data_IF_219661633348
#
_entry.id   IF_219661633348
#
_cell.length_a   1.000
_cell.length_b   1.000
_cell.length_c   1.000
_cell.angle_alpha   90.00
_cell.angle_beta   90.00
_cell.angle_gamma   90.00
#
_symmetry.space_group_name_H-M   'P 1'
#
loop_
_entity.id
_entity.type
_entity.pdbx_description
1 polymer ?
#
# COMPACT_ATOMS: atom_id res chain seq x y z
N UNK A 1 15.10 -7.74 16.47
CA UNK A 1 14.99 -7.01 15.36
C UNK A 1 13.84 -7.18 14.72
N UNK A 2 13.04 -6.36 14.61
CA UNK A 2 11.56 -6.71 14.12
C UNK A 2 11.63 -5.73 12.62
N UNK A 3 10.23 -6.64 11.77
CA UNK A 3 10.19 -6.80 10.84
C UNK A 3 8.81 -6.15 10.15
N UNK A 4 8.64 -5.12 9.31
CA UNK A 4 7.50 -4.44 8.72
C UNK A 4 7.12 -4.37 7.73
N UNK A 5 6.04 -5.44 7.47
CA UNK A 5 5.46 -5.80 6.51
C UNK A 5 4.00 -4.82 5.72
N UNK A 6 4.25 -4.64 4.96
CA UNK A 6 3.27 -3.55 4.12
C UNK A 6 2.76 -4.10 2.68
N UNK A 7 1.56 -4.56 2.99
CA UNK A 7 0.94 -5.33 1.58
C UNK A 7 -0.35 -4.30 1.32
N UNK A 8 -0.12 -3.82 0.01
CA UNK A 8 -1.11 -2.42 -1.04
C UNK A 8 -2.42 -3.67 -1.47
N UNK A 9 -3.44 -3.90 -0.88
CA UNK A 9 -4.40 -4.65 -1.88
C UNK A 9 -5.74 -3.65 -1.75
N UNK A 10 -6.30 -4.66 -3.14
CA UNK A 10 -7.04 -3.17 -4.04
C UNK A 10 -8.26 -4.15 -3.59
N UNK A 11 -9.35 -3.76 -3.38
CA UNK A 11 -11.05 -4.56 -3.24
C UNK A 11 -11.62 -3.26 -3.69
N UNK A 12 -12.94 -3.97 -4.58
CA UNK A 12 -14.19 -3.16 -5.26
C UNK A 12 -13.82 -1.30 -5.33
N UNK A 13 -12.92 -0.89 -5.71
CA UNK A 13 -12.62 0.33 -6.27
C UNK A 13 -11.48 0.64 -4.56
N UNK A 14 -11.75 0.13 -3.69
CA UNK A 14 -11.10 0.90 -3.43
C UNK A 14 -9.43 0.35 -2.40
N UNK A 15 -8.63 0.91 -1.90
CA UNK A 15 -7.43 0.35 -1.63
C UNK A 15 -7.12 0.39 -0.16
N UNK A 16 -6.42 -0.53 0.13
CA UNK A 16 -6.35 -0.58 1.86
C UNK A 16 -4.50 -0.98 1.88
N UNK A 17 -4.33 -0.64 2.87
CA UNK A 17 -2.76 -1.42 3.35
C UNK A 17 -2.39 -2.44 4.03
N UNK A 18 -2.12 -3.47 4.55
CA UNK A 18 -2.43 -4.28 5.21
C UNK A 18 -0.72 -4.76 6.15
N UNK A 19 -0.72 -4.23 7.24
CA UNK A 19 -0.05 -4.33 8.22
C UNK A 19 -0.25 -5.04 9.41
N UNK A 20 0.81 -5.73 9.46
CA UNK A 20 0.51 -7.12 10.94
C UNK A 20 -0.62 -7.77 11.06
N UNK A 21 -1.39 -8.30 9.78
CA UNK A 21 -2.84 -8.55 9.75
C UNK A 21 -3.47 -7.98 10.02
N UNK A 22 -3.31 -6.27 10.49
CA UNK A 22 -4.21 -5.33 10.38
C UNK A 22 -4.31 -4.28 9.22
N UNK A 23 -5.94 -4.67 8.27
CA UNK A 23 -6.07 -3.82 6.87
C UNK A 23 -6.14 -2.50 7.51
N UNK A 24 -5.24 -1.67 6.98
CA UNK A 24 -6.07 -0.41 7.59
C UNK A 24 -6.08 0.77 6.00
N UNK A 25 -7.26 1.51 6.52
CA UNK A 25 -7.12 2.71 5.31
C UNK A 25 -8.46 1.91 4.43
N UNK A 26 -8.95 2.85 3.74
CA UNK A 26 -9.93 2.97 2.65
C UNK A 26 -9.60 4.05 1.25
N UNK A 27 -8.43 3.67 0.67
CA UNK A 27 -7.59 5.14 -0.79
C UNK A 27 -8.46 4.61 -1.39
N UNK A 28 -9.23 6.18 -2.01
CA UNK A 28 -9.74 6.05 -3.27
C UNK A 28 -8.57 5.65 -4.42
N UNK A 29 -7.58 6.09 -4.69
CA UNK A 29 -6.66 5.48 -5.47
C UNK A 29 -5.56 4.73 -4.79
N UNK A 30 -4.76 3.52 -5.64
CA UNK A 30 -3.67 2.93 -5.28
C UNK A 30 -2.33 3.97 -4.87
N UNK A 31 -1.89 4.90 -5.82
CA UNK A 31 -0.80 5.97 -5.31
C UNK A 31 -1.49 6.69 -3.97
N UNK A 32 -2.74 7.01 -3.43
CA UNK A 32 -3.39 7.55 -2.18
C UNK A 32 -2.63 6.52 -1.06
N UNK A 33 -3.07 4.63 -1.51
CA UNK A 33 -2.46 3.74 -0.31
C UNK A 33 -1.40 3.53 -0.39
N UNK A 34 -0.35 3.83 -1.63
CA UNK A 34 1.45 3.50 -1.97
C UNK A 34 1.93 4.87 -0.75
N UNK A 35 1.50 6.00 -0.89
CA UNK A 35 1.84 6.96 -0.28
C UNK A 35 1.91 7.26 1.16
N UNK A 36 0.45 6.53 1.92
CA UNK A 36 0.67 6.25 3.07
C UNK A 36 1.21 5.03 3.81
N UNK A 37 1.36 4.20 2.99
CA UNK A 37 2.11 2.82 3.63
C UNK A 37 3.58 3.35 3.71
N UNK A 38 4.17 4.20 2.40
CA UNK A 38 5.58 4.60 2.46
C UNK A 38 5.79 5.79 3.66
N UNK A 39 4.72 6.59 4.21
CA UNK A 39 4.59 7.31 5.31
C UNK A 39 4.62 6.11 6.73
N UNK A 40 4.10 5.23 7.01
CA UNK A 40 4.09 4.68 8.07
C UNK A 40 5.97 3.80 7.71
N UNK A 41 6.12 3.43 6.62
CA UNK A 41 7.33 2.48 6.39
C UNK A 41 8.61 3.32 6.82
N UNK A 42 8.46 4.68 6.35
CA UNK A 42 9.20 5.72 7.13
C UNK A 42 9.67 6.24 8.57
N UNK A 43 8.89 5.79 9.47
CA UNK A 43 8.40 5.77 10.34
C UNK A 43 8.98 4.29 10.83
N UNK A 44 8.85 3.22 10.43
CA UNK A 44 9.43 1.79 11.08
C UNK A 44 10.86 1.76 10.49
N UNK A 45 11.38 2.42 10.00
CA UNK A 45 12.86 2.43 9.51
C UNK A 45 13.48 3.40 11.01
N UNK A 46 12.99 4.31 11.75
CA UNK A 46 13.59 4.80 12.73
C UNK A 46 13.99 4.09 13.39
N UNK A 47 12.85 3.54 13.52
CA UNK A 47 13.32 1.69 14.69
C UNK A 47 14.05 0.78 14.21
N UNK A 48 14.90 0.90 13.33
CA UNK A 48 15.87 -0.10 12.52
C UNK A 48 15.25 -1.50 12.33
N UNK A 49 13.65 -1.42 12.10
CA UNK A 49 13.16 -2.38 11.48
C UNK A 49 13.24 -2.61 10.08
N UNK A 50 13.13 -4.12 9.49
CA UNK A 50 12.95 -4.07 7.70
C UNK A 50 12.23 -3.93 7.35
N UNK A 51 11.88 -2.99 6.51
CA UNK A 51 10.50 -2.78 5.71
C UNK A 51 10.47 -3.40 4.29
N UNK A 52 9.22 -3.83 3.68
CA UNK A 52 9.08 -4.32 3.31
C UNK A 52 7.52 -3.80 2.30
N UNK A 53 7.51 -3.12 1.32
CA UNK A 53 6.41 -2.64 0.79
C UNK A 53 5.99 -3.22 -0.41
N UNK A 54 4.75 -4.13 -0.66
CA UNK A 54 4.57 -4.67 -1.77
C UNK A 54 3.07 -4.13 -2.68
N UNK A 55 3.36 -3.97 -3.98
CA UNK A 55 2.76 -3.35 -4.36
C UNK A 55 2.02 -4.10 -6.04
N UNK A 56 0.57 -4.28 -5.98
CA UNK A 56 0.54 -5.65 -6.57
C UNK A 56 0.35 -4.75 -8.25
N UNK A 57 0.49 -5.78 -9.28
CA UNK A 57 0.19 -4.97 -10.70
C UNK A 57 -0.62 -5.02 -10.79
N UNK A 58 -1.30 -3.96 -12.14
CA UNK A 58 -2.55 -4.50 -12.90
C UNK A 58 -2.67 -4.86 -13.64
N UNK A 59 -3.40 -5.47 -14.26
CA UNK A 59 -4.35 -6.20 -15.42
C UNK A 59 -4.09 -5.38 -16.43
N UNK A 60 -4.15 -5.08 -17.95
CA UNK A 60 -3.63 -4.30 -18.59
C UNK A 60 -5.31 -3.41 -18.68
N UNK A 61 -6.31 -3.40 -18.19
CA UNK A 61 -7.62 -3.22 -19.02
C UNK A 61 -8.17 -1.73 -17.85
N UNK A 62 -7.02 -1.29 -16.90
CA UNK A 62 -7.48 -0.16 -16.18
C UNK A 62 -5.61 1.11 -15.73
N UNK A 63 -5.90 2.05 -15.90
CA UNK A 63 -4.68 2.99 -15.17
C UNK A 63 -3.60 1.85 -14.14
N UNK A 64 -2.21 2.42 -14.45
CA UNK A 64 -1.75 1.68 -13.49
C UNK A 64 -1.58 2.19 -12.00
N UNK A 65 -2.21 3.50 -11.73
CA UNK A 65 -2.60 4.35 -11.11
C UNK A 65 -3.94 3.77 -10.20
N UNK A 66 -4.79 2.60 -10.87
CA UNK A 66 -6.20 2.76 -10.41
C UNK A 66 -7.21 3.85 -10.44
N UNK A 67 -6.80 4.42 -11.00
CA UNK A 67 -7.87 5.65 -11.62
C UNK A 67 -8.08 5.58 -12.95
N UNK A 68 -9.31 5.96 -13.41
CA UNK A 68 -10.26 6.11 -14.62
C UNK A 68 -9.30 6.76 -15.51
N UNK A 69 -8.79 6.18 -16.36
CA UNK A 69 -7.93 7.10 -17.80
C UNK A 69 -9.10 7.71 -18.17
N UNK A 70 -8.81 9.08 -18.10
CA UNK A 70 -9.46 10.41 -18.87
C UNK A 70 -9.00 10.20 -20.30
#
# INVERSE_FOLDING_TARGET
>A
MGRAYYDIVGQDQQWSVVHDGATEGGYASKEAAFEAACAAASNAIKFGHEVRVTVPGQSAESSALGVASN
#
